data_IF_998741055245
#
_entry.id   IF_998741055245
#
_cell.length_a   1.000
_cell.length_b   1.000
_cell.length_c   1.000
_cell.angle_alpha   90.00
_cell.angle_beta   90.00
_cell.angle_gamma   90.00
#
_symmetry.space_group_name_H-M   'P 1'
#
loop_
_entity.id
_entity.type
_entity.pdbx_description
1 polymer ?
#
# COMPACT_ATOMS: atom_id res chain seq x y z
N UNK A 1 -17.19 5.81 -11.86
CA UNK A 1 -17.87 5.06 -10.45
C UNK A 1 -19.66 4.75 -10.99
N UNK A 2 -20.13 5.35 -11.85
CA UNK A 2 -21.65 5.35 -11.75
C UNK A 2 -21.89 4.08 -12.47
N UNK A 3 -20.92 3.82 -13.75
CA UNK A 3 -20.82 2.35 -14.16
C UNK A 3 -20.69 1.29 -13.52
N UNK A 4 -19.44 1.08 -12.79
CA UNK A 4 -19.64 0.32 -12.00
C UNK A 4 -20.46 0.11 -10.91
N UNK A 5 -21.22 1.12 -9.92
CA UNK A 5 -21.98 0.61 -9.09
C UNK A 5 -23.39 -0.46 -9.47
N UNK A 6 -23.08 -0.04 -10.52
CA UNK A 6 -24.64 -0.80 -11.69
C UNK A 6 -24.54 -2.04 -12.18
N UNK A 7 -22.40 -2.56 -11.91
CA UNK A 7 -22.33 -3.77 -12.80
C UNK A 7 -23.16 -4.84 -11.55
N UNK A 8 -23.18 -6.09 -12.10
CA UNK A 8 -24.09 -6.83 -11.80
C UNK A 8 -22.75 -8.19 -10.56
N UNK A 9 -21.51 -8.16 -11.15
CA UNK A 9 -20.10 -8.19 -10.65
C UNK A 9 -20.60 -7.33 -8.92
N UNK A 10 -20.36 -8.43 -8.31
CA UNK A 10 -20.49 -7.96 -6.37
C UNK A 10 -18.94 -7.02 -5.95
N UNK A 11 -17.76 -7.31 -6.84
CA UNK A 11 -16.70 -7.01 -6.64
C UNK A 11 -16.29 -5.62 -7.33
N UNK A 12 -16.88 -5.75 -8.33
CA UNK A 12 -17.21 -4.32 -8.99
C UNK A 12 -17.90 -3.32 -8.48
N UNK A 13 -19.46 -3.55 -7.54
CA UNK A 13 -19.53 -2.92 -6.94
C UNK A 13 -18.84 -2.40 -5.00
N UNK A 14 -18.17 -3.06 -4.62
CA UNK A 14 -17.41 -2.82 -3.82
C UNK A 14 -16.10 -2.01 -3.97
N UNK A 15 -15.26 -2.14 -5.68
CA UNK A 15 -14.60 -1.45 -5.72
C UNK A 15 -14.80 0.05 -6.14
N UNK A 16 -16.29 0.35 -7.05
CA UNK A 16 -16.57 1.89 -6.76
C UNK A 16 -17.13 1.54 -5.52
N UNK A 17 -17.17 0.94 -4.26
CA UNK A 17 -17.41 1.96 -2.98
C UNK A 17 -15.91 2.23 -2.31
N UNK A 18 -15.27 1.37 -2.36
CA UNK A 18 -13.56 1.99 -1.98
C UNK A 18 -13.54 3.18 -2.51
N UNK A 19 -13.44 2.99 -3.73
CA UNK A 19 -12.91 4.38 -4.60
C UNK A 19 -13.69 5.63 -4.06
N UNK A 20 -15.05 5.91 -3.99
CA UNK A 20 -15.98 6.52 -3.08
C UNK A 20 -15.62 6.96 -1.69
N UNK A 21 -15.06 5.98 -1.02
CA UNK A 21 -14.17 6.34 0.63
C UNK A 21 -12.82 6.75 0.42
N UNK A 22 -11.87 6.71 -0.66
CA UNK A 22 -10.82 6.83 -0.85
C UNK A 22 -10.53 8.33 -1.34
N UNK A 23 -11.53 8.96 -2.08
CA UNK A 23 -11.56 10.24 -2.77
C UNK A 23 -11.20 11.35 -1.63
N UNK A 24 -10.92 11.58 -0.56
CA UNK A 24 -10.92 12.44 -0.01
C UNK A 24 -9.26 12.13 0.19
N UNK A 25 -8.73 11.17 0.55
CA UNK A 25 -7.42 10.84 0.20
C UNK A 25 -6.46 11.66 -0.77
N UNK A 26 -6.91 11.13 -2.50
CA UNK A 26 -7.19 10.92 -3.54
C UNK A 26 -7.15 12.75 -3.20
N UNK A 27 -7.54 13.75 -3.02
CA UNK A 27 -7.71 15.06 -3.43
C UNK A 27 -6.64 15.78 -2.02
N UNK A 28 -6.71 15.00 -0.75
CA UNK A 28 -5.31 15.89 -0.47
C UNK A 28 -4.06 15.31 -0.87
N UNK A 29 -4.08 14.42 -1.47
CA UNK A 29 -2.79 14.04 -2.12
C UNK A 29 -2.53 15.34 -3.17
N UNK A 30 -3.26 16.22 -3.88
CA UNK A 30 -3.46 16.78 -5.02
C UNK A 30 -3.10 17.96 -4.35
N UNK A 31 -3.42 18.10 -3.25
CA UNK A 31 -3.88 19.34 -2.52
C UNK A 31 -2.83 19.73 -1.62
N UNK A 32 -1.92 19.03 -1.03
CA UNK A 32 -0.76 19.02 0.09
C UNK A 32 0.41 18.68 -0.88
N UNK A 33 1.76 19.18 -0.20
CA UNK A 33 2.47 18.82 -0.79
C UNK A 33 3.15 17.57 -0.49
N UNK A 34 2.62 16.70 0.74
CA UNK A 34 2.60 15.46 1.22
C UNK A 34 2.93 14.53 0.34
N UNK A 35 3.70 13.37 -0.23
CA UNK A 35 3.62 12.08 -0.27
C UNK A 35 3.78 11.15 0.36
N UNK A 36 3.09 9.81 0.22
CA UNK A 36 3.21 8.69 0.76
C UNK A 36 4.40 8.14 0.05
N UNK A 37 4.89 8.08 -1.36
CA UNK A 37 5.98 7.49 -1.81
C UNK A 37 7.75 7.29 -1.25
N UNK A 38 7.57 8.24 -0.02
CA UNK A 38 8.93 7.92 1.27
C UNK A 38 8.23 6.34 1.68
N UNK A 39 6.90 6.88 2.42
CA UNK A 39 6.10 5.47 3.16
C UNK A 39 6.47 4.22 2.44
N UNK A 40 5.70 4.28 1.04
CA UNK A 40 5.56 3.29 0.56
C UNK A 40 6.93 2.90 -0.25
N UNK A 41 7.89 3.35 -0.32
CA UNK A 41 9.32 2.90 -0.54
C UNK A 41 10.63 1.72 0.33
N UNK A 42 9.81 2.55 1.68
CA UNK A 42 10.40 1.90 3.04
C UNK A 42 9.80 0.70 2.81
N UNK A 43 8.35 0.61 2.57
CA UNK A 43 7.54 -0.51 2.89
C UNK A 43 7.88 -1.54 1.92
N UNK A 44 8.48 -0.84 0.16
CA UNK A 44 8.83 -2.00 -0.53
C UNK A 44 10.30 -2.83 -0.80
N UNK A 45 11.00 -2.04 0.14
CA UNK A 45 12.48 -1.97 1.02
C UNK A 45 12.33 -2.92 2.02
N UNK A 46 11.38 -2.88 3.02
CA UNK A 46 10.82 -4.49 3.81
C UNK A 46 10.52 -5.38 3.12
N UNK A 47 9.75 -5.41 2.22
CA UNK A 47 9.18 -6.36 1.30
C UNK A 47 9.91 -7.02 0.30
N UNK A 48 11.25 -6.81 0.50
CA UNK A 48 12.31 -7.32 -1.04
C UNK A 48 13.13 -8.03 0.42
N UNK A 49 13.53 -7.65 0.64
CA UNK A 49 14.48 -7.96 2.20
C UNK A 49 14.02 -9.29 2.51
N UNK A 50 12.37 -9.31 2.75
CA UNK A 50 11.69 -10.27 3.21
C UNK A 50 11.52 -11.33 2.28
N UNK A 51 11.95 -10.91 0.69
CA UNK A 51 11.25 -11.79 -0.45
C UNK A 51 12.92 -12.74 -0.83
N UNK A 52 13.96 -11.79 -0.35
CA UNK A 52 15.27 -12.73 -0.63
C UNK A 52 15.44 -13.66 0.78
N UNK A 53 15.08 -13.26 1.93
CA UNK A 53 15.25 -14.61 2.74
C UNK A 53 13.91 -15.46 2.73
N UNK A 54 13.52 -15.52 1.38
CA UNK A 54 12.67 -16.89 1.06
C UNK A 54 11.44 -16.84 2.30
N UNK A 55 11.09 -15.87 2.82
CA UNK A 55 10.11 -15.77 3.56
C UNK A 55 10.47 -15.86 5.29
N UNK A 56 11.90 -16.50 4.93
CA UNK A 56 12.43 -16.37 6.97
C UNK A 56 13.21 -15.00 7.23
N UNK A 57 11.75 -14.56 8.06
CA UNK A 57 12.20 -13.12 7.94
C UNK A 57 11.30 -13.19 8.90
N UNK A 58 11.29 -13.69 10.77
CA UNK A 58 11.22 -12.92 11.80
C UNK A 58 11.48 -11.40 12.54
N UNK A 59 10.47 -10.57 13.13
CA UNK A 59 10.73 -10.16 13.56
C UNK A 59 12.09 -8.90 13.81
N UNK A 60 13.12 -9.86 14.83
CA UNK A 60 14.38 -9.38 15.13
C UNK A 60 15.19 -9.75 14.12
N UNK A 61 15.42 -10.93 12.99
CA UNK A 61 15.96 -10.83 11.45
C UNK A 61 15.82 -9.39 10.42
N UNK A 62 14.17 -9.43 11.12
CA UNK A 62 14.33 -8.13 9.76
C UNK A 62 15.04 -7.01 10.60
N UNK A 63 14.55 -6.83 11.32
CA UNK A 63 15.17 -5.45 12.33
C UNK A 63 16.27 -5.16 11.93
N UNK A 64 17.60 -6.63 12.36
CA UNK A 64 19.11 -6.20 12.54
C UNK A 64 19.27 -6.31 10.83
N UNK A 65 18.73 -6.90 9.97
CA UNK A 65 19.28 -6.07 8.35
C UNK A 65 18.45 -4.98 8.33
N UNK A 66 17.22 -4.36 8.44
CA UNK A 66 17.11 -2.88 8.14
C UNK A 66 17.44 -1.96 8.71
N UNK A 67 18.20 -2.14 10.46
CA UNK A 67 18.95 -1.15 10.91
C UNK A 67 20.22 -1.48 10.84
N UNK A 68 20.59 -1.93 10.53
CA UNK A 68 22.02 -2.59 10.56
C UNK A 68 22.64 -3.19 9.02
N UNK A 69 22.48 -2.51 8.44
CA UNK A 69 22.34 -2.91 6.75
C UNK A 69 24.24 -3.11 6.85
N UNK A 70 24.49 -4.05 6.08
CA UNK A 70 25.88 -4.68 5.95
C UNK A 70 26.66 -4.34 4.72
#
# INVERSE_FOLDING_TARGET
>A
MKRLSGCDAAEMRRFAQSLRADLPAVRAAFKLPWSNGQTEGHVNRLKLLKRQMYGRANIELLRLRVLKPS
#
